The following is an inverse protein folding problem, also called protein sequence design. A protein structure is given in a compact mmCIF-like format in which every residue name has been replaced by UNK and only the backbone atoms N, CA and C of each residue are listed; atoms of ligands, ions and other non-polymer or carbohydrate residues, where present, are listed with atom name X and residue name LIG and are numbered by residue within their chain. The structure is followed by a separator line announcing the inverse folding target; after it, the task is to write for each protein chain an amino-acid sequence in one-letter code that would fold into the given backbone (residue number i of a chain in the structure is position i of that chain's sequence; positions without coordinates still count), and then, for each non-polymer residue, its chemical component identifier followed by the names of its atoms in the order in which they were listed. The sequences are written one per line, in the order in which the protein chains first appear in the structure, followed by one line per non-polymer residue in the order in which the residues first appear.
data_IF_474737207859
#
_entry.id   IF_474737207859
#
_cell.length_a   1.000
_cell.length_b   1.000
_cell.length_c   1.000
_cell.angle_alpha   90.00
_cell.angle_beta   90.00
_cell.angle_gamma   90.00
#
_symmetry.space_group_name_H-M   'P 1'
#
loop_
_entity.id
_entity.type
_entity.pdbx_description
1 polymer ?
#
# COMPACT_ATOMS: atom_id res chain seq x y z
N UNK A 1 -1.66 21.27 2.88
CA UNK A 1 -3.14 21.33 2.45
C UNK A 1 -3.53 20.26 2.41
N UNK A 2 -5.55 19.75 3.61
CA UNK A 2 -5.99 18.97 3.62
C UNK A 2 -6.34 17.81 3.01
N UNK A 3 -6.46 16.79 3.22
CA UNK A 3 -6.79 15.74 2.79
C UNK A 3 -8.73 15.74 3.07
N UNK A 4 -8.83 15.11 1.58
CA UNK A 4 -10.39 15.21 1.88
C UNK A 4 -10.99 14.01 2.19
N UNK A 5 -11.89 13.58 3.19
CA UNK A 5 -12.60 13.06 3.93
C UNK A 5 -14.11 12.77 4.13
N UNK A 6 -14.50 11.73 4.30
CA UNK A 6 -16.08 11.95 4.83
C UNK A 6 -15.95 12.13 6.27
N UNK A 7 -16.98 13.30 7.10
CA UNK A 7 -16.36 13.86 8.05
C UNK A 7 -17.05 12.74 9.63
N UNK A 8 -17.88 11.24 9.03
CA UNK A 8 -18.39 10.92 9.68
C UNK A 8 -17.21 9.53 9.78
N UNK A 9 -16.03 9.43 8.87
CA UNK A 9 -14.80 8.12 8.46
C UNK A 9 -14.27 8.74 9.81
N UNK A 10 -14.58 6.91 10.44
CA UNK A 10 -13.46 6.82 12.05
C UNK A 10 -12.22 7.30 11.69
N UNK A 11 -11.56 7.53 10.59
CA UNK A 11 -9.93 7.86 10.32
C UNK A 11 -10.41 9.69 10.26
N UNK A 12 -11.20 10.48 10.09
CA UNK A 12 -11.11 11.70 10.46
C UNK A 12 -11.03 12.30 11.98
N UNK A 13 -11.45 11.65 12.45
CA UNK A 13 -10.95 12.24 14.19
C UNK A 13 -9.95 11.77 14.45
N UNK A 14 -9.15 10.59 14.22
CA UNK A 14 -8.19 10.10 14.56
C UNK A 14 -7.34 10.61 13.74
N UNK A 15 -7.05 11.00 12.28
CA UNK A 15 -5.79 12.15 12.08
C UNK A 15 -6.28 13.39 12.20
N UNK A 16 -7.29 13.74 12.76
CA UNK A 16 -7.37 15.11 13.07
C UNK A 16 -6.93 15.39 14.63
N UNK A 17 -6.78 14.41 15.50
CA UNK A 17 -5.71 13.87 16.89
C UNK A 17 -4.78 14.03 17.08
N UNK A 18 -4.05 13.43 15.73
CA UNK A 18 -2.72 13.57 14.90
C UNK A 18 -1.68 14.57 14.75
N UNK A 19 -2.83 15.36 14.64
CA UNK A 19 -2.30 16.74 13.70
C UNK A 19 -2.26 16.82 12.11
N UNK A 20 -2.92 15.66 11.83
CA UNK A 20 -3.08 15.47 9.95
C UNK A 20 -4.04 16.67 9.86
N UNK A 21 -4.12 17.46 8.50
CA UNK A 21 -5.24 18.35 8.17
C UNK A 21 -5.74 17.54 7.14
N UNK A 22 -7.03 17.58 8.11
CA UNK A 22 -8.29 17.09 7.23
C UNK A 22 -9.34 18.15 7.20
N UNK A 23 -10.13 17.82 5.51
CA UNK A 23 -10.72 18.55 5.67
C UNK A 23 -12.27 18.06 4.99
N UNK A 24 -13.23 18.30 5.62
CA UNK A 24 -14.70 17.77 5.44
C UNK A 24 -15.30 18.34 3.66
N UNK A 25 -16.03 17.55 2.74
CA UNK A 25 -16.32 17.91 1.75
C UNK A 25 -16.83 19.25 1.19
N UNK A 26 -17.68 19.78 1.83
CA UNK A 26 -18.01 20.34 2.04
C UNK A 26 -17.31 22.08 1.78
N UNK A 27 -16.23 21.91 2.51
CA UNK A 27 -15.30 22.88 2.67
C UNK A 27 -14.26 22.81 1.85
N UNK A 28 -13.60 21.85 1.35
CA UNK A 28 -12.81 21.47 0.20
C UNK A 28 -13.65 22.10 -1.16
N UNK A 29 -15.36 21.75 -1.45
CA UNK A 29 -15.75 22.10 -2.68
C UNK A 29 -15.55 24.50 -3.02
N UNK A 30 -15.16 24.71 -1.85
CA UNK A 30 -14.65 26.57 -2.01
C UNK A 30 -13.72 26.63 -2.04
N UNK A 31 -12.77 25.43 -2.42
CA UNK A 31 -11.65 26.08 -3.20
C UNK A 31 -11.52 25.58 -4.64
N UNK A 32 -10.95 26.92 -5.05
CA UNK A 32 -10.42 26.46 -6.52
C UNK A 32 -9.72 25.50 -6.88
N UNK A 33 -9.40 24.30 -6.75
CA UNK A 33 -8.18 23.53 -6.79
C UNK A 33 -8.88 22.23 -7.18
N UNK A 34 -8.26 21.08 -8.25
CA UNK A 34 -8.47 20.29 -8.37
C UNK A 34 -7.80 19.27 -7.86
N UNK A 35 -8.05 18.69 -6.67
CA UNK A 35 -7.61 17.90 -5.90
C UNK A 35 -6.93 16.80 -6.46
N UNK A 36 -6.07 15.86 -6.05
CA UNK A 36 -5.52 14.66 -6.57
C UNK A 36 -6.68 13.72 -5.84
N UNK A 37 -6.81 12.68 -7.17
CA UNK A 37 -7.90 11.60 -6.76
C UNK A 37 -7.06 10.29 -6.62
N UNK A 38 -7.43 9.67 -4.95
CA UNK A 38 -6.47 8.90 -4.76
C UNK A 38 -7.15 7.97 -4.16
N UNK A 39 -7.58 6.67 -5.00
CA UNK A 39 -8.07 5.50 -4.70
C UNK A 39 -7.64 4.25 -3.60
N UNK A 40 -8.26 4.01 -2.99
CA UNK A 40 -7.31 2.60 -1.85
C UNK A 40 -8.74 1.36 -2.14
N UNK A 41 -7.68 0.66 -2.95
CA UNK A 41 -8.56 -0.93 -3.12
C UNK A 41 -8.30 -1.49 -1.75
N UNK A 42 -9.05 -1.37 -0.63
CA UNK A 42 -8.37 -2.37 0.76
C UNK A 42 -9.11 -3.72 0.59
N UNK A 43 -8.12 -4.68 0.45
CA UNK A 43 -8.27 -6.30 0.53
C UNK A 43 -7.64 -6.77 1.91
N UNK A 44 -7.81 -5.72 3.05
CA UNK A 44 -7.54 -6.24 4.12
C UNK A 44 -8.58 -6.14 5.01
N UNK A 45 -8.45 -7.65 6.00
CA UNK A 45 -9.81 -7.82 6.70
C UNK A 45 -10.01 -6.96 8.06
N UNK A 46 -8.93 -5.69 8.33
CA UNK A 46 -9.43 -5.19 9.48
C UNK A 46 -9.47 -3.57 8.33
N UNK A 47 -10.53 -3.19 8.22
CA UNK A 47 -10.69 -1.82 6.78
C UNK A 47 -10.68 -0.62 7.56
N UNK A 48 -11.00 -0.48 9.02
CA UNK A 48 -10.77 0.80 9.45
C UNK A 48 -9.35 1.42 9.78
N UNK A 49 -8.87 0.34 10.64
CA UNK A 49 -7.26 0.43 10.64
C UNK A 49 -6.61 0.82 9.46
N UNK A 50 -6.66 0.40 8.58
CA UNK A 50 -5.79 0.04 7.41
C UNK A 50 -6.38 1.14 6.54
N UNK A 51 -7.33 1.84 6.19
CA UNK A 51 -7.76 3.21 5.75
C UNK A 51 -7.00 3.94 6.54
N UNK A 52 -7.42 4.38 8.00
CA UNK A 52 -6.56 5.28 8.62
C UNK A 52 -5.02 5.30 8.38
N UNK A 53 -4.20 4.24 8.47
CA UNK A 53 -2.86 4.15 8.07
C UNK A 53 -2.64 4.81 6.75
N UNK A 54 -3.09 4.23 5.73
CA UNK A 54 -3.29 4.97 4.75
C UNK A 54 -3.26 6.63 4.28
N UNK A 55 -4.45 6.95 4.96
CA UNK A 55 -5.60 8.21 5.20
C UNK A 55 -4.35 9.36 6.10
N UNK A 56 -3.34 8.68 6.71
CA UNK A 56 -1.94 9.20 7.89
C UNK A 56 -1.18 9.74 6.47
N UNK A 57 -0.84 8.39 5.54
CA UNK A 57 0.50 9.05 4.69
C UNK A 57 0.14 9.76 3.88
N UNK A 58 -1.00 9.33 3.27
CA UNK A 58 -1.75 10.64 1.90
C UNK A 58 -1.90 11.99 2.50
N UNK A 59 -2.42 11.97 3.88
CA UNK A 59 -2.56 13.35 4.33
C UNK A 59 -1.60 13.92 4.89
N UNK A 60 -0.78 13.99 4.85
CA UNK A 60 0.88 14.32 4.85
C UNK A 60 1.71 14.84 4.03
N UNK A 61 1.23 15.15 2.81
CA UNK A 61 1.38 15.94 2.09
C UNK A 61 0.78 17.47 1.93
N UNK A 62 1.41 18.57 1.13
CA UNK A 62 0.70 19.52 1.19
C UNK A 62 -0.32 20.03 -0.10
N UNK A 63 -0.26 18.73 -0.92
CA UNK A 63 -1.32 18.64 -2.19
C UNK A 63 -2.43 18.16 -1.41
N UNK A 64 -3.85 19.45 -2.09
CA UNK A 64 -4.89 18.34 -1.78
C UNK A 64 -5.50 17.18 -2.47
N UNK A 65 -5.60 16.38 -1.46
CA UNK A 65 -6.31 15.03 -1.72
C UNK A 65 -7.55 14.57 -1.50
N UNK A 66 -8.45 14.23 -2.64
CA UNK A 66 -9.73 12.94 -2.64
C UNK A 66 -9.38 11.40 -2.57
N UNK A 67 -9.78 10.79 -1.06
CA UNK A 67 -9.37 9.41 -0.80
C UNK A 67 -10.72 8.92 -1.08
N UNK A 68 -10.87 8.24 -1.99
CA UNK A 68 -11.64 7.31 -2.10
C UNK A 68 -11.51 5.60 -1.48
N UNK A 69 -12.29 4.88 -0.97
CA UNK A 69 -12.37 3.92 -0.49
C UNK A 69 -12.56 3.01 -1.71
N UNK A 70 -12.40 1.55 -2.34
CA UNK A 70 -12.71 0.87 -2.84
C UNK A 70 -12.59 -0.37 -2.97
N UNK A 71 -13.90 -1.37 -2.70
CA UNK A 71 -13.99 -2.92 -2.55
C UNK A 71 -13.96 -3.79 -3.84
N UNK A 72 -13.58 -5.08 -3.64
CA UNK A 72 -14.39 -5.79 -4.75
C UNK A 72 -15.94 -5.73 -4.32
N UNK A 73 -16.07 -6.17 -5.77
CA UNK A 73 -17.42 -6.37 -5.71
C UNK A 73 -18.38 -6.95 -5.09
N UNK A 74 -17.92 -8.14 -5.57
CA UNK A 74 -18.55 -9.44 -4.61
C UNK A 74 -18.26 -9.88 -3.98
N UNK A 75 -17.27 -9.48 -3.11
CA UNK A 75 -16.10 -10.29 -2.11
C UNK A 75 -17.19 -9.63 -0.64
N UNK A 76 -17.45 -10.47 0.41
CA UNK A 76 -18.30 -10.19 1.89
C UNK A 76 -17.08 -9.77 2.29
N UNK A 77 -17.37 -8.70 3.44
CA UNK A 77 -16.44 -8.15 4.48
C UNK A 77 -16.80 -9.11 5.92
N UNK A 78 -15.94 -10.43 6.44
CA UNK A 78 -16.11 -10.90 7.57
C UNK A 78 -16.29 -9.71 8.83
N UNK A 79 -14.67 -8.84 8.55
CA UNK A 79 -14.50 -8.64 10.13
C UNK A 79 -15.21 -6.95 10.11
N UNK A 80 -16.03 -6.45 9.32
CA UNK A 80 -16.18 -5.16 9.48
C UNK A 80 -17.75 -4.59 9.34
N UNK A 81 -18.11 -4.11 10.20
CA UNK A 81 -19.50 -3.92 10.42
C UNK A 81 -20.46 -3.45 8.41
N UNK A 82 -21.53 -4.36 8.06
CA UNK A 82 -21.62 -3.71 6.83
C UNK A 82 -22.39 -2.30 6.80
N UNK A 83 -23.12 -1.44 7.68
CA UNK A 83 -23.40 0.22 7.99
C UNK A 83 -21.33 0.43 7.44
N UNK A 84 -20.43 -0.21 7.81
CA UNK A 84 -19.19 0.56 7.44
C UNK A 84 -18.84 0.73 6.16
N UNK A 85 -18.99 -0.14 5.44
CA UNK A 85 -18.57 -0.66 4.17
C UNK A 85 -19.27 -0.25 3.48
N UNK A 86 -21.04 -0.13 3.48
CA UNK A 86 -22.19 0.58 2.63
C UNK A 86 -22.14 2.12 2.95
N UNK A 87 -21.57 2.71 3.72
CA UNK A 87 -21.73 3.93 3.84
C UNK A 87 -20.28 4.76 3.51
N UNK A 88 -19.14 4.23 3.15
CA UNK A 88 -17.81 4.37 2.98
C UNK A 88 -16.89 4.06 2.09
N UNK A 89 -17.03 2.70 1.39
CA UNK A 89 -16.79 2.05 0.47
C UNK A 89 -17.57 1.54 -0.88
N UNK A 90 -16.53 2.29 -1.68
CA UNK A 90 -17.62 1.97 -3.03
C UNK A 90 -17.11 0.83 -4.14
N UNK A 91 -17.95 -0.11 -4.55
CA UNK A 91 -17.60 -1.63 -5.01
C UNK A 91 -17.05 -1.02 -5.93
N UNK A 92 -16.26 -2.07 -6.78
CA UNK A 92 -15.18 -1.75 -7.84
C UNK A 92 -15.98 -1.22 -9.44
N UNK A 93 -17.08 -2.15 -9.97
CA UNK A 93 -18.20 -1.81 -10.45
C UNK A 93 -18.85 -0.73 -10.59
N UNK A 94 -18.77 0.24 -9.53
CA UNK A 94 -19.42 1.51 -9.43
C UNK A 94 -18.35 2.63 -9.97
N UNK A 95 -17.16 1.96 -9.62
CA UNK A 95 -15.82 3.27 -10.29
C UNK A 95 -14.60 3.08 -11.29
N UNK A 96 -15.39 1.89 -11.86
CA UNK A 96 -14.80 1.40 -13.00
C UNK A 96 -14.81 2.58 -14.43
N UNK A 97 -15.63 3.34 -14.34
CA UNK A 97 -16.28 4.50 -15.55
C UNK A 97 -14.98 5.95 -15.05
N UNK A 98 -14.67 5.87 -13.70
CA UNK A 98 -13.97 6.86 -13.00
C UNK A 98 -12.76 6.83 -13.14
N UNK A 99 -11.77 7.47 -13.43
CA UNK A 99 -9.92 8.34 -13.64
C UNK A 99 -9.61 8.16 -12.57
N UNK A 100 -8.56 7.96 -12.10
CA UNK A 100 -8.01 8.27 -10.67
C UNK A 100 -6.51 9.03 -10.90
N UNK A 101 -6.07 9.39 -10.53
CA UNK A 101 -4.13 10.36 -10.09
C UNK A 101 -3.56 9.19 -9.83
N UNK A 102 -4.43 8.31 -9.16
CA UNK A 102 -3.36 7.22 -8.22
C UNK A 102 -4.17 6.59 -7.67
N UNK A 103 -4.23 5.27 -7.44
CA UNK A 103 -4.58 3.86 -6.49
C UNK A 103 -3.48 2.83 -5.73
N UNK A 104 -4.06 2.91 -4.82
CA UNK A 104 -3.24 1.96 -3.45
C UNK A 104 -4.05 0.59 -3.81
N UNK A 105 -3.39 -0.35 -4.02
CA UNK A 105 -3.73 -1.70 -3.81
C UNK A 105 -3.04 -2.40 -2.63
N UNK A 106 -3.65 -2.82 -1.42
CA UNK A 106 -3.93 -3.06 -0.33
C UNK A 106 -3.57 -4.76 -0.23
N UNK A 107 -2.57 -5.32 0.68
CA UNK A 107 -2.15 -6.76 1.05
C UNK A 107 -3.47 -7.31 1.06
N UNK A 108 -3.28 -8.70 1.48
CA UNK A 108 -4.80 -9.74 1.75
C UNK A 108 -3.72 -11.07 2.89
N UNK A 109 -4.28 -11.30 3.60
CA UNK A 109 -3.68 -12.65 4.83
C UNK A 109 -4.06 -13.90 3.72
N UNK A 110 -3.87 -13.75 3.03
CA UNK A 110 -3.94 -15.11 2.11
C UNK A 110 -3.05 -15.89 0.93
N UNK A 111 -1.97 -15.16 1.67
CA UNK A 111 -0.47 -15.10 0.81
C UNK A 111 -0.09 -16.73 0.70
N UNK A 112 -1.00 -18.18 1.32
CA UNK A 112 -0.81 -19.63 0.91
C UNK A 112 -1.34 -19.79 -0.40
N UNK A 113 -2.56 -19.19 -0.81
CA UNK A 113 -2.99 -19.82 -1.86
C UNK A 113 -2.07 -19.40 -2.86
N UNK A 114 -2.21 -20.29 -4.06
CA UNK A 114 -2.16 -19.21 -5.76
C UNK A 114 -3.04 -18.21 -5.81
N UNK A 115 -2.06 -17.54 -6.66
CA UNK A 115 -3.18 -16.49 -6.79
C UNK A 115 -4.47 -16.55 -7.74
N UNK A 116 -4.41 -17.81 -8.58
CA UNK A 116 -5.88 -17.78 -9.46
C UNK A 116 -6.82 -18.74 -8.52
N UNK A 117 -6.33 -19.36 -7.38
CA UNK A 117 -7.04 -20.09 -6.55
C UNK A 117 -8.13 -18.70 -5.18
N UNK A 118 -7.92 -17.57 -5.70
CA UNK A 118 -8.29 -16.67 -4.76
C UNK A 118 -9.85 -16.17 -5.23
N UNK A 119 -10.91 -16.01 -4.64
CA UNK A 119 -12.06 -16.25 -4.95
C UNK A 119 -12.22 -14.82 -5.92
N UNK A 120 -11.86 -13.79 -5.35
CA UNK A 120 -12.07 -13.10 -6.32
C UNK A 120 -10.82 -12.42 -7.51
N UNK A 121 -9.69 -13.44 -7.61
CA UNK A 121 -9.00 -13.15 -8.42
C UNK A 121 -9.72 -12.56 -10.37
N UNK A 122 -10.46 -12.93 -10.74
CA UNK A 122 -11.06 -12.81 -12.17
C UNK A 122 -10.95 -11.00 -11.95
N UNK A 123 -11.88 -10.48 -10.62
CA UNK A 123 -12.10 -9.24 -10.84
C UNK A 123 -11.09 -8.42 -10.75
N UNK A 124 -10.13 -9.00 -9.80
CA UNK A 124 -8.83 -7.73 -9.43
C UNK A 124 -7.71 -7.96 -10.41
N UNK A 125 -7.86 -8.63 -11.07
CA UNK A 125 -7.01 -8.73 -12.67
C UNK A 125 -7.93 -7.58 -13.71
N UNK A 126 -9.17 -7.84 -13.87
CA UNK A 126 -10.34 -6.94 -14.31
C UNK A 126 -9.75 -5.20 -13.97
N UNK A 127 -8.69 -5.58 -12.41
CA UNK A 127 -9.14 -3.95 -11.73
C UNK A 127 -7.15 -4.08 -12.52
N UNK A 128 -6.43 -4.49 -12.27
CA UNK A 128 -5.09 -4.62 -12.81
C UNK A 128 -5.19 -3.95 -14.49
N UNK A 129 -5.80 -4.53 -15.27
CA UNK A 129 -6.01 -4.09 -16.58
C UNK A 129 -6.39 -2.87 -16.63
N UNK A 130 -7.48 -2.47 -15.81
CA UNK A 130 -8.37 -0.88 -15.61
C UNK A 130 -7.39 -0.07 -15.12
N UNK A 131 -6.08 -0.26 -14.19
CA UNK A 131 -5.90 0.25 -13.61
C UNK A 131 -4.53 1.20 -15.27
N UNK A 132 -4.41 0.42 -16.50
CA UNK A 132 -3.61 0.94 -17.12
C UNK A 132 -4.18 2.13 -18.05
N UNK A 133 -5.53 1.87 -18.25
CA UNK A 133 -6.59 3.15 -18.91
C UNK A 133 -7.03 4.05 -17.93
N UNK A 134 -7.33 3.95 -16.63
CA UNK A 134 -8.06 4.82 -15.82
C UNK A 134 -7.10 5.32 -14.17
N UNK A 135 -5.85 4.58 -14.30
CA UNK A 135 -5.26 5.36 -13.22
C UNK A 135 -4.09 5.59 -13.58
N UNK A 136 -3.36 6.98 -13.48
CA UNK A 136 -2.49 7.44 -13.94
C UNK A 136 -0.77 6.75 -13.38
N UNK A 137 -0.96 6.46 -11.44
CA UNK A 137 0.05 5.97 -11.04
C UNK A 137 -0.73 4.89 -10.16
N UNK A 138 0.26 3.62 -9.78
CA UNK A 138 -0.14 2.82 -8.98
C UNK A 138 0.96 2.01 -7.62
N UNK A 139 0.63 1.67 -6.78
CA UNK A 139 1.05 1.37 -5.96
C UNK A 139 0.53 0.21 -5.15
N UNK A 140 1.02 -0.97 -5.43
CA UNK A 140 0.71 -2.20 -4.63
C UNK A 140 1.72 -2.49 -3.62
N UNK A 141 1.09 -2.77 -2.38
CA UNK A 141 1.09 -3.32 -1.32
C UNK A 141 1.56 -4.39 -0.47
N UNK A 142 2.30 -5.50 -0.05
CA UNK A 142 2.29 -6.34 0.53
C UNK A 142 1.75 -7.16 -1.02
N UNK A 143 0.85 -8.57 -0.42
CA UNK A 143 0.57 -9.53 -1.13
C UNK A 143 -0.18 -8.75 -2.27
N UNK A 144 -1.31 -7.39 -2.63
CA UNK A 144 -1.37 -6.78 -3.27
C UNK A 144 -0.47 -6.31 -4.61
N UNK A 145 0.74 -5.83 -4.09
CA UNK A 145 2.39 -5.86 -4.91
C UNK A 145 2.81 -7.29 -5.47
N UNK A 146 2.57 -8.33 -5.24
CA UNK A 146 2.92 -9.06 -5.15
C UNK A 146 1.94 -9.92 -6.22
N UNK A 147 0.51 -10.10 -6.40
CA UNK A 147 -0.46 -9.97 -7.04
C UNK A 147 0.11 -9.55 -8.65
N UNK A 148 0.28 -8.02 -8.38
CA UNK A 148 0.23 -6.95 -9.57
C UNK A 148 1.48 -7.72 -10.43
N UNK A 149 2.98 -7.94 -9.96
CA UNK A 149 4.03 -8.20 -10.78
C UNK A 149 3.86 -9.23 -11.39
N UNK A 150 3.16 -10.47 -10.32
CA UNK A 150 2.51 -11.70 -10.80
C UNK A 150 1.52 -11.45 -12.78
N UNK A 151 0.69 -10.54 -11.89
CA UNK A 151 -0.57 -10.61 -13.24
C UNK A 151 0.62 -10.11 -14.36
N UNK A 152 1.42 -8.25 -14.20
CA UNK A 152 1.91 -8.23 -15.51
C UNK A 152 3.19 -8.61 -16.21
N UNK A 153 3.92 -9.09 -14.98
CA UNK A 153 5.21 -9.91 -15.34
C UNK A 153 5.53 -11.58 -15.29
N UNK A 154 4.14 -11.88 -14.53
CA UNK A 154 4.22 -13.60 -14.26
C UNK A 154 5.56 -13.87 -13.17
N UNK A 155 6.33 -13.17 -12.48
CA UNK A 155 7.46 -13.32 -11.63
C UNK A 155 6.11 -13.96 -10.64
N UNK A 156 7.12 -14.92 -10.45
CA UNK A 156 6.37 -16.22 -9.03
C UNK A 156 6.34 -15.51 -7.58
N UNK A 157 5.36 -16.09 -7.25
CA UNK A 157 5.31 -16.03 -5.62
C UNK A 157 5.92 -17.49 -5.02
N UNK A 158 7.10 -17.60 -4.01
CA UNK A 158 7.73 -18.45 -3.09
C UNK A 158 7.13 -18.52 -2.46
N UNK A 159 6.52 -19.71 -1.44
CA UNK A 159 6.43 -19.84 -0.11
C UNK A 159 7.60 -19.83 0.99
N UNK A 160 7.54 -19.56 1.76
CA UNK A 160 8.63 -19.79 2.96
C UNK A 160 8.64 -21.14 3.62
N UNK A 161 9.45 -21.45 4.46
CA UNK A 161 9.69 -22.07 5.53
C UNK A 161 9.26 -21.50 6.69
N UNK A 162 9.45 -20.20 7.05
CA UNK A 162 8.90 -19.36 8.17
C UNK A 162 8.61 -18.40 7.73
N UNK A 163 7.59 -17.59 9.28
CA UNK A 163 6.91 -16.44 8.70
C UNK A 163 8.31 -15.67 8.22
N UNK A 164 8.73 -14.44 7.93
CA UNK A 164 9.81 -13.67 7.96
C UNK A 164 8.43 -11.90 8.65
N UNK A 165 9.11 -11.81 10.12
CA UNK A 165 8.62 -11.36 10.65
C UNK A 165 9.59 -10.46 11.57
N UNK A 166 9.46 -9.41 11.62
CA UNK A 166 9.72 -8.20 12.19
C UNK A 166 10.66 -6.99 11.78
N UNK A 167 11.32 -6.54 12.33
CA UNK A 167 11.99 -4.85 11.68
C UNK A 167 12.78 -5.30 11.04
N UNK A 168 13.14 -5.36 9.98
CA UNK A 168 14.72 -5.73 8.85
C UNK A 168 14.90 -4.71 8.34
N UNK A 169 16.90 -4.41 8.40
CA UNK A 169 17.28 -3.22 7.58
C UNK A 169 17.34 -3.24 6.07
N UNK A 170 16.85 -2.53 5.19
CA UNK A 170 16.97 -2.17 3.67
C UNK A 170 17.67 -1.09 3.24
N UNK A 171 18.34 -1.37 2.05
CA UNK A 171 19.69 -0.32 1.28
C UNK A 171 18.67 0.37 0.12
N UNK A 172 19.23 1.14 0.12
CA UNK A 172 18.86 2.14 -0.62
C UNK A 172 19.45 1.44 -1.88
N UNK A 173 19.07 1.17 -2.90
CA UNK A 173 19.56 0.84 -4.23
C UNK A 173 19.82 1.44 -5.50
N UNK A 174 18.78 2.50 -5.41
CA UNK A 174 18.98 3.75 -6.17
C UNK A 174 18.48 5.04 -5.93
N UNK A 175 19.28 5.89 -5.22
CA UNK A 175 18.91 7.03 -4.16
C UNK A 175 18.77 8.12 -5.11
N UNK A 176 19.42 8.11 -6.41
CA UNK A 176 18.88 9.53 -8.19
C UNK A 176 16.99 9.21 -8.32
N UNK A 177 16.17 7.84 -7.55
CA UNK A 177 15.11 7.39 -7.81
C UNK A 177 14.00 8.85 -7.13
N UNK A 178 13.70 9.67 -7.97
CA UNK A 178 12.52 10.42 -7.31
C UNK A 178 11.40 10.19 -6.22
N UNK A 179 11.50 8.17 -6.35
CA UNK A 179 10.62 8.09 -5.24
C UNK A 179 11.44 7.62 -3.65
N UNK A 180 12.75 7.81 -3.85
CA UNK A 180 13.50 7.74 -2.40
C UNK A 180 14.10 9.08 -2.25
N UNK A 181 13.80 9.91 -2.70
CA UNK A 181 14.35 11.40 -2.57
C UNK A 181 14.13 11.65 -0.75
N UNK A 182 15.24 11.87 -0.22
CA UNK A 182 15.61 12.22 1.22
C UNK A 182 15.58 10.86 2.39
N UNK A 183 15.99 10.17 1.24
CA UNK A 183 15.89 8.67 2.33
C UNK A 183 17.03 8.41 2.51
N UNK A 184 17.61 7.68 3.39
CA UNK A 184 18.91 7.45 4.43
C UNK A 184 19.21 6.30 3.05
N UNK A 185 21.04 5.80 3.41
CA UNK A 185 21.29 4.97 2.61
C UNK A 185 20.66 3.32 3.38
N UNK A 186 20.77 3.10 3.99
CA UNK A 186 19.65 2.42 4.90
C UNK A 186 18.85 3.07 5.66
N UNK A 187 17.81 2.06 5.73
CA UNK A 187 16.40 2.19 6.84
C UNK A 187 15.93 1.04 7.39
N UNK A 188 15.30 0.97 8.27
CA UNK A 188 14.32 0.01 9.13
C UNK A 188 13.04 -0.08 8.34
N UNK A 189 12.97 -1.33 7.92
CA UNK A 189 11.45 -1.84 7.47
C UNK A 189 10.69 -2.83 8.35
N UNK A 190 8.71 -3.06 7.96
CA UNK A 190 8.44 -3.97 8.26
C UNK A 190 8.12 -4.87 8.11
N UNK A 191 8.45 -6.06 8.40
CA UNK A 191 8.09 -7.11 7.08
C UNK A 191 7.08 -8.47 8.31
N UNK A 192 6.11 -8.64 7.69
CA UNK A 192 5.50 -9.10 7.95
C UNK A 192 4.79 -10.39 6.76
N UNK A 193 5.33 -11.98 6.69
CA UNK A 193 4.79 -12.62 5.12
C UNK A 193 5.20 -14.06 5.32
N UNK A 194 4.60 -14.78 4.56
CA UNK A 194 4.93 -16.03 4.38
C UNK A 194 5.40 -16.59 3.15
N UNK A 195 5.56 -15.56 2.25
CA UNK A 195 5.51 -15.91 0.71
C UNK A 195 6.83 -14.77 0.54
N UNK A 196 7.85 -15.11 -0.49
CA UNK A 196 8.80 -14.24 -1.05
C UNK A 196 8.34 -13.75 -2.72
N UNK A 197 8.94 -12.85 -3.44
CA UNK A 197 9.41 -12.49 -4.75
C UNK A 197 10.81 -12.50 -4.99
N UNK A 198 11.47 -13.74 -5.62
CA UNK A 198 12.94 -13.19 -5.99
C UNK A 198 13.51 -12.44 -6.80
N UNK A 199 14.20 -12.05 -6.44
CA UNK A 199 15.18 -11.09 -6.55
C UNK A 199 16.19 -11.07 -8.13
N UNK A 200 16.41 -12.49 -8.19
CA UNK A 200 16.57 -13.12 -9.52
C UNK A 200 15.79 -12.92 -10.45
N UNK A 201 14.48 -13.25 -10.45
CA UNK A 201 13.14 -13.04 -11.08
C UNK A 201 12.61 -11.70 -11.40
N UNK A 202 12.74 -11.32 -10.62
CA UNK A 202 12.75 -9.60 -10.72
C UNK A 202 13.88 -8.79 -11.70
N UNK A 203 14.51 -9.08 -11.45
CA UNK A 203 15.92 -8.50 -12.25
C UNK A 203 15.87 -9.06 -13.53
N UNK A 204 15.28 -10.52 -14.23
CA UNK A 204 14.84 -11.00 -15.38
C UNK A 204 13.54 -10.70 -15.95
N UNK A 205 12.88 -10.26 -15.02
CA UNK A 205 11.15 -9.57 -15.93
C UNK A 205 12.19 -7.70 -15.99
N UNK A 206 13.48 -7.54 -15.78
CA UNK A 206 13.57 -6.22 -16.46
C UNK A 206 13.63 -4.89 -15.28
N UNK A 207 12.84 -5.37 -13.73
CA UNK A 207 12.27 -4.91 -13.33
C UNK A 207 13.54 -3.82 -12.72
N UNK A 208 13.55 -2.54 -12.31
CA UNK A 208 14.19 -2.05 -11.28
C UNK A 208 14.02 -1.88 -9.39
N UNK A 209 15.06 -2.71 -8.41
CA UNK A 209 14.80 -2.82 -7.34
C UNK A 209 15.01 -1.28 -6.62
N UNK A 210 14.54 -0.58 -5.71
CA UNK A 210 14.69 0.85 -5.46
C UNK A 210 15.14 0.16 -3.37
N UNK A 211 14.99 -0.48 -3.39
CA UNK A 211 14.87 -0.99 -1.79
C UNK A 211 15.41 -2.77 -1.75
N UNK A 212 16.10 -2.91 -1.38
CA UNK A 212 16.58 -3.98 -0.96
C UNK A 212 17.07 -5.01 0.83
N UNK A 213 16.70 -5.69 0.71
CA UNK A 213 17.09 -6.40 2.40
C UNK A 213 18.35 -7.46 2.11
N UNK A 214 19.23 -7.68 2.64
CA UNK A 214 20.09 -8.72 2.31
C UNK A 214 19.55 -10.05 3.36
N UNK A 215 18.75 -9.60 3.85
CA UNK A 215 18.07 -10.78 5.20
C UNK A 215 16.82 -11.21 4.70
N UNK A 216 15.57 -9.95 4.11
CA UNK A 216 14.76 -10.64 3.37
C UNK A 216 14.21 -10.50 2.16
N UNK A 217 15.28 -10.00 1.16
CA UNK A 217 15.15 -10.09 -0.15
C UNK A 217 14.22 -8.16 -0.79
N UNK A 218 14.03 -8.60 -2.06
CA UNK A 218 13.19 -6.98 -1.82
C UNK A 218 12.19 -6.48 -1.77
N UNK A 219 12.30 -5.09 -1.41
CA UNK A 219 11.43 -4.21 -0.53
C UNK A 219 10.49 -3.49 -1.64
N UNK A 220 11.22 -3.11 -2.30
CA UNK A 220 10.37 -1.78 -3.10
C UNK A 220 10.99 -1.70 -4.80
N UNK A 221 10.17 -2.18 -5.76
CA UNK A 221 9.92 -2.51 -7.15
C UNK A 221 9.79 -1.50 -7.78
N UNK A 222 10.16 -0.58 -8.55
CA UNK A 222 9.88 0.04 -9.34
C UNK A 222 9.42 -0.74 -10.98
N UNK A 223 7.91 -0.55 -11.44
CA UNK A 223 7.35 -0.63 -13.14
C UNK A 223 7.10 0.47 -13.82
N UNK A 224 8.25 0.74 -14.83
CA UNK A 224 7.92 1.75 -15.75
C UNK A 224 6.50 1.66 -16.69
N UNK A 225 6.78 0.57 -17.04
CA UNK A 225 5.83 0.11 -18.16
C UNK A 225 4.47 0.36 -18.02
N UNK A 226 4.12 -0.18 -16.43
CA UNK A 226 2.28 -0.22 -16.12
C UNK A 226 2.30 1.40 -14.89
N UNK A 227 3.66 1.77 -14.79
CA UNK A 227 3.27 2.88 -13.99
C UNK A 227 3.32 2.73 -12.83
N UNK A 228 3.77 1.60 -11.97
CA UNK A 228 3.40 1.22 -10.76
C UNK A 228 4.48 0.93 -10.17
N UNK A 229 4.44 0.66 -9.10
CA UNK A 229 5.46 0.57 -7.72
C UNK A 229 5.22 -0.46 -6.78
N UNK A 230 5.83 -1.61 -6.51
CA UNK A 230 5.00 -2.58 -5.60
C UNK A 230 5.99 -2.94 -4.70
N UNK A 231 5.82 -2.45 -3.19
CA UNK A 231 6.60 -2.86 -1.69
C UNK A 231 5.65 -3.85 -1.67
N UNK A 232 6.78 -5.06 -0.81
CA UNK A 232 6.51 -6.07 -0.76
C UNK A 232 5.85 -6.34 0.90
N UNK A 233 6.81 -5.28 1.48
CA UNK A 233 6.81 -4.94 3.23
C UNK A 233 5.88 -3.58 3.49
N UNK A 234 5.88 -3.24 4.81
CA UNK A 234 4.79 -2.68 5.28
C UNK A 234 5.36 -1.26 5.91
N UNK A 235 5.30 0.10 4.94
CA UNK A 235 5.73 1.50 5.63
C UNK A 235 4.66 1.67 6.32
N UNK A 236 3.14 1.94 6.01
CA UNK A 236 2.12 1.71 6.42
C UNK A 236 1.47 1.59 7.84
N UNK A 237 2.37 0.45 8.45
CA UNK A 237 2.48 -0.09 10.08
C UNK A 237 2.41 0.83 10.81
N UNK A 238 1.26 0.85 11.86
CA UNK A 238 1.85 1.66 13.12
C UNK A 238 3.00 1.03 13.93
N UNK A 239 2.79 1.53 14.59
CA UNK A 239 3.97 0.87 16.56
C UNK A 239 3.49 -0.35 16.69
N UNK A 240 2.53 -0.90 17.14
CA UNK A 240 1.57 -1.96 17.65
C UNK A 240 1.30 -2.90 16.53
N UNK A 241 1.42 -2.51 15.56
CA UNK A 241 0.59 -3.37 14.38
C UNK A 241 1.53 -5.00 14.18
N UNK A 242 2.76 -4.97 14.39
CA UNK A 242 2.92 -6.18 14.23
C UNK A 242 2.66 -7.02 15.76
N UNK A 243 2.78 -6.41 17.09
CA UNK A 243 2.54 -6.74 17.90
C UNK A 243 0.65 -7.33 17.72
N UNK A 244 0.31 -6.72 17.80
CA UNK A 244 -1.25 -7.27 16.92
C UNK A 244 -1.52 -8.10 16.22
N UNK A 245 -0.20 -8.37 15.17
CA UNK A 245 -0.09 -9.51 14.41
C UNK A 245 -0.07 -10.81 15.27
N UNK A 246 1.38 -10.83 15.87
CA UNK A 246 1.94 -11.64 17.14
C UNK A 246 1.22 -12.20 17.94
N UNK A 247 -0.18 -11.30 18.45
CA UNK A 247 -1.12 -11.62 19.83
C UNK A 247 -1.63 -12.85 18.88
N UNK A 248 -2.25 -12.13 17.77
CA UNK A 248 -3.56 -13.03 16.90
C UNK A 248 -2.54 -14.71 16.28
N UNK A 249 -1.81 -14.54 15.96
CA UNK A 249 -0.63 -15.76 15.51
C UNK A 249 -0.39 -16.41 16.44
N UNK A 250 -0.09 -16.01 17.74
CA UNK A 250 0.04 -16.72 19.26
C UNK A 250 -1.70 -17.93 19.25
N UNK A 251 -2.82 -16.67 19.39
CA UNK A 251 -3.88 -17.32 19.85
C UNK A 251 -4.25 -18.42 19.18
N UNK A 252 -4.43 -17.87 17.39
CA UNK A 252 -4.45 -19.17 16.63
C UNK A 252 -3.23 -20.37 16.49
N UNK A 253 -2.26 -20.39 17.22
CA UNK A 253 -0.91 -21.00 16.94
C UNK A 253 -1.51 -22.23 18.68
N UNK A 254 -2.34 -21.96 19.55
CA UNK A 254 -2.53 -23.27 20.37
C UNK A 254 -3.60 -24.07 20.00
N UNK A 255 -4.36 -23.68 18.58
CA UNK A 255 -5.37 -24.20 17.55
C UNK A 255 -4.50 -25.09 16.82
N UNK A 256 -3.47 -24.76 15.99
CA UNK A 256 -3.13 -25.45 15.03
C UNK A 256 -1.90 -25.90 15.24
N UNK A 257 -0.77 -25.65 16.40
CA UNK A 257 0.33 -26.39 16.99
C UNK A 257 1.39 -26.17 16.06
N UNK A 258 1.39 -24.19 15.56
CA UNK A 258 2.55 -23.84 14.90
C UNK A 258 3.24 -23.08 15.58
N UNK A 259 4.64 -23.16 15.54
CA UNK A 259 5.56 -22.04 16.45
C UNK A 259 5.58 -20.97 15.92
N UNK A 260 5.44 -19.92 16.49
CA UNK A 260 5.08 -18.55 16.08
C UNK A 260 6.36 -17.52 16.80
N UNK A 261 7.38 -17.17 16.00
CA UNK A 261 8.53 -16.18 16.80
C UNK A 261 8.00 -15.04 16.97
N UNK A 262 9.06 -14.40 17.95
CA UNK A 262 8.48 -13.27 18.06
C UNK A 262 9.14 -12.38 17.41
N UNK A 263 8.66 -11.32 16.79
CA UNK A 263 9.65 -10.42 15.94
C UNK A 263 10.91 -9.66 15.92
N UNK A 264 11.50 -10.07 14.77
CA UNK A 264 12.67 -9.61 15.29
C UNK A 264 12.97 -8.37 14.76
N UNK A 265 14.09 -7.61 16.16
CA UNK A 265 13.97 -6.19 16.37
C UNK A 265 13.09 -5.45 16.14
N UNK A 266 11.86 -5.67 16.76
CA UNK A 266 10.48 -4.71 16.44
C UNK A 266 10.89 -4.39 18.50
N UNK A 267 10.74 -5.92 19.38
CA UNK A 267 10.64 -4.49 21.00
C UNK A 267 12.24 -4.31 21.36
N UNK A 268 12.19 -3.51 22.03
CA UNK A 268 13.25 -3.47 22.78
C UNK A 268 13.90 -4.33 23.36
N UNK A 269 14.82 -4.60 23.23
CA UNK A 269 16.13 -5.99 23.73
C UNK A 269 15.17 -7.34 23.91
N UNK A 270 14.63 -7.30 23.04
CA UNK A 270 13.76 -8.33 22.49
C UNK A 270 12.60 -8.73 23.85
N UNK A 271 11.99 -7.70 24.14
CA UNK A 271 11.05 -7.89 25.53
C UNK A 271 9.68 -7.46 24.86
N UNK A 272 8.77 -8.19 24.94
CA UNK A 272 7.45 -8.14 24.28
C UNK A 272 6.37 -7.45 25.24
N UNK A 273 7.08 -7.19 26.40
CA UNK A 273 6.15 -6.00 27.76
C UNK A 273 6.71 -4.87 27.43
N UNK A 274 7.59 -3.93 26.24
CA UNK A 274 8.21 -2.80 26.46
C UNK A 274 7.72 -2.37 24.96
N UNK A 275 7.41 -1.38 25.06
CA UNK A 275 6.39 -0.56 24.02
C UNK A 275 7.14 -0.53 22.57
N UNK A 276 6.89 -1.03 21.86
CA UNK A 276 7.70 -0.91 20.18
C UNK A 276 8.05 0.44 20.07
N UNK A 277 8.78 0.28 19.16
CA UNK A 277 9.58 1.03 18.67
C UNK A 277 9.23 1.63 17.40
N UNK A 278 8.58 2.38 16.66
CA UNK A 278 8.59 3.23 15.36
C UNK A 278 9.49 3.80 14.57
N UNK A 279 10.79 2.65 14.01
CA UNK A 279 11.95 3.20 13.45
C UNK A 279 11.29 3.72 11.73
N UNK A 280 10.47 3.65 11.02
CA UNK A 280 10.37 3.53 9.78
C UNK A 280 9.33 4.87 9.05
N UNK A 281 8.74 5.62 10.59
CA UNK A 281 7.35 6.55 10.06
C UNK A 281 8.13 7.55 9.39
N UNK A 282 9.30 8.16 9.18
CA UNK A 282 10.05 9.19 8.45
C UNK A 282 9.76 9.05 6.92
N UNK A 283 10.90 7.22 6.77
CA UNK A 283 10.82 7.13 5.36
C UNK A 283 9.38 6.49 4.81
N UNK A 284 8.38 6.01 5.74
CA UNK A 284 6.98 6.21 5.36
C UNK A 284 6.28 7.13 4.91
N UNK A 285 6.32 8.30 5.49
CA UNK A 285 6.33 9.54 5.16
C UNK A 285 6.54 10.52 3.56
N UNK A 286 8.19 9.77 3.69
CA UNK A 286 8.68 10.34 2.33
C UNK A 286 8.42 9.41 1.17
N UNK A 287 8.14 8.02 1.21
CA UNK A 287 8.03 7.55 0.40
C UNK A 287 6.39 8.14 -0.59
N UNK A 288 5.51 8.21 0.59
CA UNK A 288 4.12 8.49 -0.10
C UNK A 288 4.40 9.46 -0.69
N UNK A 289 4.81 10.52 0.07
CA UNK A 289 4.77 12.17 0.17
C UNK A 289 5.58 12.26 -1.41
N UNK A 290 6.60 11.30 -1.78
CA UNK A 290 7.64 11.43 -3.12
C UNK A 290 6.49 11.04 -4.32
N UNK A 291 6.24 9.37 -4.12
CA UNK A 291 4.67 9.18 -4.51
C UNK A 291 3.71 9.98 -5.28
N UNK A 292 3.38 11.01 -4.16
CA UNK A 292 2.01 11.95 -4.89
C UNK A 292 2.74 13.11 -5.29
N UNK A 293 3.94 13.62 -4.78
CA UNK A 293 4.90 14.45 -5.76
C UNK A 293 4.69 13.90 -7.45
N UNK A 294 5.68 13.05 -7.46
CA UNK A 294 5.44 12.43 -8.79
C UNK A 294 4.66 12.25 -10.02
N UNK A 295 3.07 12.06 -9.06
CA UNK A 295 1.71 11.81 -9.20
C UNK A 295 1.38 13.19 -9.47
N UNK A 296 1.84 14.07 -8.72
CA UNK A 296 1.35 15.87 -9.17
C UNK A 296 1.91 16.40 -10.40
N UNK A 297 3.04 15.48 -10.44
CA UNK A 297 3.84 16.83 -11.97
C UNK A 297 3.74 16.02 -13.06
N UNK A 298 3.60 14.64 -13.38
CA UNK A 298 3.14 13.83 -14.21
C UNK A 298 1.81 13.66 -14.37
N UNK A 299 0.95 13.81 -14.18
CA UNK A 299 -0.54 13.29 -14.36
C UNK A 299 -1.31 14.47 -14.94
N UNK A 300 -1.77 14.66 -15.96
CA UNK A 300 -2.79 15.65 -17.13
C UNK A 300 -3.47 15.99 -15.88
N UNK A 301 -3.71 17.45 -16.13
CA UNK A 301 -4.49 18.02 -15.71
C UNK A 301 -5.75 17.95 -15.72
N UNK A 302 -6.20 17.55 -17.25
CA UNK A 302 -7.60 17.14 -17.53
C UNK A 302 -7.54 15.77 -17.50
N UNK A 303 -7.94 14.99 -15.97
CA UNK A 303 -8.01 13.88 -15.70
C UNK A 303 -8.88 12.80 -16.80
N UNK A 304 -9.44 13.45 -17.85
CA UNK A 304 -10.31 12.59 -18.91
C UNK A 304 -9.19 12.21 -19.72
N UNK A 305 -7.79 12.80 -19.96
CA UNK A 305 -6.66 12.53 -20.84
C UNK A 305 -6.09 11.15 -20.19
N UNK A 306 -5.96 10.65 -18.68
CA UNK A 306 -5.55 9.42 -18.06
C UNK A 306 -5.70 8.29 -19.09
N UNK A 307 -4.89 7.31 -19.74
CA UNK A 307 -5.18 6.58 -20.62
C UNK A 307 -4.99 6.56 -22.08
N UNK A 308 -5.09 8.40 -22.52
CA UNK A 308 -5.50 8.51 -23.74
C UNK A 308 -3.54 9.03 -24.58
N UNK A 309 -3.54 9.43 -23.94
CA UNK A 309 -1.69 9.47 -24.14
C UNK A 309 -0.81 8.71 -24.22
N UNK A 310 -0.33 8.93 -24.91
CA UNK A 310 1.47 8.18 -24.95
C UNK A 310 2.20 9.43 -24.66
N UNK A 311 1.99 9.82 -22.95
CA UNK A 311 3.12 10.82 -22.85
C UNK A 311 3.93 9.93 -22.02
N UNK A 312 5.05 9.76 -22.98
CA UNK A 312 5.97 9.34 -22.40
C UNK A 312 7.35 9.59 -21.30
N UNK A 313 6.36 8.91 -20.25
CA UNK A 313 6.98 9.57 -18.84
C UNK A 313 8.80 8.64 -18.99
N UNK A 314 8.41 8.03 -19.78
CA UNK A 314 9.70 7.21 -19.92
C UNK A 314 10.97 8.11 -20.36
N UNK A 315 10.77 9.06 -20.45
CA UNK A 315 11.82 10.21 -21.26
C UNK A 315 12.83 10.61 -20.16
N UNK A 316 12.47 11.14 -18.56
CA UNK A 316 12.45 11.79 -17.59
C UNK A 316 13.15 11.09 -16.81
N UNK A 317 14.14 9.42 -16.79
CA UNK A 317 14.36 8.99 -15.74
C UNK A 317 15.88 8.57 -16.41
#
# INVERSE_FOLDING_TARGET
MPIRLPSTLPAFSVLQREGVMVMGRSAADKQDIRPLRIGLLNLMPKKIQTETQFARLIGATPLQVEFSLIRMSEHETKNTAAEHMEEFYRPFSEVKDEKFDGLIITGAPIEHLPFEDVTYWQELSEVFDWTQTNVHATFGVCWGGMAMIHHFHKVKKHVLDHKLFGCYRHMNFLPESPYLRGFSDDMIMPVSRWTEMRKDEIEAAGLPILLHSNEVGPALVKDPAHRALYVFNHFEYDSGTLNEEFQRDLANTQVEGKDIQLPVNYFPEDDPQQKPLNRWRGHAHLLYGNWLSEIYQTTPYDISQIGQSSTDWRKDG
#
